data_IF_622370643958
#
_entry.id   IF_622370643958
#
_cell.length_a   1.000
_cell.length_b   1.000
_cell.length_c   1.000
_cell.angle_alpha   90.00
_cell.angle_beta   90.00
_cell.angle_gamma   90.00
#
_symmetry.space_group_name_H-M   'P 1'
#
loop_
_entity.id
_entity.type
_entity.pdbx_description
1 polymer ?
#
# COMPACT_ATOMS: atom_id res chain seq x y z
N UNK A 1 0.24 28.19 34.65
CA UNK A 1 0.49 27.17 34.81
C UNK A 1 0.32 26.67 33.95
N UNK A 2 -1.88 26.85 33.80
CA UNK A 2 -2.30 25.86 33.01
C UNK A 2 -2.04 25.95 31.12
N UNK A 3 -1.39 27.16 30.92
CA UNK A 3 -1.18 27.31 29.78
C UNK A 3 0.53 26.65 29.11
N UNK A 4 1.28 26.65 30.54
CA UNK A 4 2.60 25.88 30.33
C UNK A 4 2.59 24.59 29.55
N UNK A 5 1.34 23.67 30.93
CA UNK A 5 0.52 22.36 30.61
C UNK A 5 0.51 21.97 28.98
N UNK A 6 -0.81 23.30 28.40
CA UNK A 6 -0.94 22.77 27.15
C UNK A 6 0.21 22.92 26.30
N UNK A 7 1.03 23.80 26.04
CA UNK A 7 2.07 23.68 25.24
C UNK A 7 2.67 22.75 25.35
N UNK A 8 3.33 21.89 26.86
CA UNK A 8 4.07 20.50 26.43
C UNK A 8 3.23 19.55 25.58
N UNK A 9 1.86 19.38 26.07
CA UNK A 9 0.60 18.31 25.18
C UNK A 9 1.05 18.68 23.68
N UNK A 10 1.27 19.86 23.36
CA UNK A 10 1.21 20.21 21.93
C UNK A 10 2.43 19.64 21.46
N UNK A 11 3.54 19.76 22.24
CA UNK A 11 5.21 19.69 21.63
C UNK A 11 4.88 18.40 21.43
N UNK A 12 4.31 17.27 22.29
CA UNK A 12 4.66 15.68 22.32
C UNK A 12 3.80 15.11 21.53
N UNK A 13 2.64 15.80 20.99
CA UNK A 13 1.43 15.70 20.07
C UNK A 13 2.69 15.62 18.61
N UNK A 14 3.35 16.70 18.76
CA UNK A 14 4.07 16.87 17.37
C UNK A 14 5.06 15.72 16.87
N UNK A 15 5.35 15.04 18.44
CA UNK A 15 6.50 14.23 17.64
C UNK A 15 5.67 12.28 17.60
N UNK A 16 4.53 12.60 17.52
CA UNK A 16 3.79 11.30 17.27
C UNK A 16 4.77 10.60 16.09
N UNK A 17 5.17 9.60 15.61
CA UNK A 17 6.05 9.06 13.93
C UNK A 17 4.81 8.88 13.27
N UNK A 18 5.20 9.85 12.11
CA UNK A 18 4.13 9.68 10.83
C UNK A 18 4.98 8.43 10.06
N UNK A 19 4.49 7.49 10.83
CA UNK A 19 4.66 5.56 10.00
C UNK A 19 3.64 5.22 9.25
N UNK A 20 3.26 4.59 8.44
CA UNK A 20 2.23 4.10 7.57
C UNK A 20 0.83 5.02 7.58
N UNK A 21 0.84 5.61 7.90
CA UNK A 21 -0.39 6.96 8.39
C UNK A 21 0.03 7.91 7.04
N UNK A 22 0.99 8.25 6.82
CA UNK A 22 1.46 8.99 6.07
C UNK A 22 0.17 8.75 4.38
N UNK A 23 0.11 8.28 4.26
CA UNK A 23 -1.31 8.19 3.16
C UNK A 23 -2.89 8.76 3.96
N UNK A 24 -2.29 10.16 3.05
CA UNK A 24 -3.46 10.86 3.47
C UNK A 24 -4.84 10.79 2.34
N UNK A 25 -5.74 10.37 3.10
CA UNK A 25 -6.78 9.92 2.87
C UNK A 25 -7.53 10.67 2.11
N UNK A 26 -7.88 10.56 0.81
CA UNK A 26 -8.56 11.41 -0.64
C UNK A 26 -8.10 10.60 -1.72
N UNK A 27 -8.72 11.41 -2.96
CA UNK A 27 -8.43 10.17 -3.92
C UNK A 27 -7.24 10.67 -4.50
N UNK A 28 -6.53 9.35 -4.95
CA UNK A 28 -5.38 9.21 -5.86
C UNK A 28 -6.04 8.68 -7.44
N UNK A 29 -5.19 9.22 -8.54
CA UNK A 29 -5.16 9.28 -9.37
C UNK A 29 -4.80 7.82 -10.04
N UNK A 30 -3.99 7.53 -9.39
CA UNK A 30 -2.76 6.31 -9.94
C UNK A 30 -2.42 4.90 -8.97
N UNK A 31 -2.49 4.23 -9.73
CA UNK A 31 -2.06 3.16 -8.94
C UNK A 31 -0.78 2.47 -9.62
N UNK A 32 0.19 2.12 -8.99
CA UNK A 32 1.70 1.19 -9.57
C UNK A 32 1.22 0.23 -8.91
N UNK A 33 1.51 -0.96 -9.77
CA UNK A 33 1.70 -2.68 -9.11
C UNK A 33 3.32 -2.52 -9.52
N UNK A 34 3.73 -3.08 -8.52
CA UNK A 34 5.19 -3.38 -8.68
C UNK A 34 5.59 -4.34 -7.72
N UNK A 35 6.78 -5.18 -8.13
CA UNK A 35 7.44 -6.25 -7.21
C UNK A 35 7.69 -5.70 -6.07
N UNK A 36 7.97 -6.80 -4.94
CA UNK A 36 8.08 -6.21 -3.58
C UNK A 36 9.67 -6.63 -3.62
N UNK A 37 10.72 -6.40 -2.78
CA UNK A 37 11.67 -6.42 -2.28
C UNK A 37 11.62 -8.01 -1.93
N UNK A 38 10.77 -8.54 -2.22
CA UNK A 38 10.76 -10.03 -1.39
C UNK A 38 10.36 -11.12 -2.61
N UNK A 39 10.94 -10.33 -3.90
CA UNK A 39 10.84 -11.36 -5.35
C UNK A 39 9.26 -11.26 -5.66
N UNK A 40 9.30 -11.92 -6.96
CA UNK A 40 7.91 -11.74 -7.25
C UNK A 40 6.73 -11.66 -6.82
N UNK A 41 6.76 -11.16 -5.82
CA UNK A 41 5.34 -10.47 -5.00
C UNK A 41 4.66 -8.84 -5.48
N UNK A 42 3.69 -9.02 -6.05
CA UNK A 42 2.94 -7.71 -5.76
C UNK A 42 2.96 -6.80 -5.04
N UNK A 43 3.17 -5.83 -4.82
CA UNK A 43 3.36 -4.57 -4.03
C UNK A 43 2.19 -3.63 -4.92
N UNK A 44 1.88 -2.67 -4.08
CA UNK A 44 1.33 -1.35 -4.67
C UNK A 44 1.96 -0.01 -3.86
N UNK A 45 1.73 0.95 -4.95
CA UNK A 45 2.24 2.38 -4.52
C UNK A 45 1.03 3.28 -5.07
N UNK A 46 0.85 4.61 -4.36
CA UNK A 46 0.24 5.14 -4.98
C UNK A 46 0.56 6.67 -4.97
N UNK A 47 -0.04 7.64 -6.46
CA UNK A 47 0.33 8.46 -6.64
C UNK A 47 -0.65 10.07 -7.00
N UNK A 48 -1.28 11.04 -6.69
CA UNK A 48 -1.64 12.05 -6.77
C UNK A 48 -1.64 12.65 -8.39
N UNK A 49 -0.36 13.06 -8.49
CA UNK A 49 0.37 13.70 -9.86
C UNK A 49 0.73 12.59 -10.49
N UNK A 50 1.09 10.89 -10.19
CA UNK A 50 1.45 10.05 -11.40
C UNK A 50 2.99 10.33 -11.27
N UNK A 51 4.00 11.14 -10.76
CA UNK A 51 4.93 10.85 -10.42
C UNK A 51 5.56 10.99 -9.07
N UNK A 52 5.32 11.27 -8.17
CA UNK A 52 5.55 10.92 -7.20
C UNK A 52 4.53 10.39 -6.12
N UNK A 53 5.34 8.44 -5.82
CA UNK A 53 4.70 7.43 -5.44
C UNK A 53 5.19 7.29 -4.13
N UNK A 54 4.04 6.81 -3.38
CA UNK A 54 4.10 6.35 -1.71
C UNK A 54 3.61 5.14 -2.03
N UNK A 55 4.59 4.42 -1.05
CA UNK A 55 4.30 2.55 -1.07
C UNK A 55 3.04 2.37 -0.18
N UNK A 56 2.10 1.47 -0.14
CA UNK A 56 1.57 1.01 0.65
C UNK A 56 1.77 -0.07 1.51
N UNK A 57 1.12 -0.29 2.16
CA UNK A 57 1.78 -1.44 3.27
C UNK A 57 3.05 -1.50 3.01
N UNK A 58 3.80 -0.86 3.27
CA UNK A 58 5.29 -0.27 3.54
C UNK A 58 5.63 -1.09 2.30
N UNK A 59 5.64 -1.21 1.33
CA UNK A 59 6.17 -1.56 0.16
C UNK A 59 6.06 -3.29 0.44
N UNK A 60 5.44 -3.29 1.31
CA UNK A 60 5.47 -4.98 1.20
C UNK A 60 4.31 -6.01 0.30
N UNK A 61 4.39 -6.95 0.37
CA UNK A 61 3.43 -8.04 -0.82
C UNK A 61 1.90 -7.56 0.07
N UNK A 62 1.02 -7.49 -1.46
CA UNK A 62 -0.31 -7.18 -0.73
C UNK A 62 -1.59 -9.01 -0.53
N UNK A 63 -0.38 -9.74 -0.89
CA UNK A 63 -0.99 -10.96 -0.11
C UNK A 63 0.21 -11.83 0.67
N UNK A 64 -0.26 -12.13 1.97
CA UNK A 64 0.68 -13.09 2.75
C UNK A 64 1.08 -14.29 2.15
N UNK A 65 1.55 -14.52 1.97
CA UNK A 65 1.79 -16.24 1.09
C UNK A 65 1.68 -17.47 2.12
N UNK A 66 1.54 -16.94 3.31
CA UNK A 66 1.19 -18.12 4.48
C UNK A 66 -0.46 -18.29 4.20
N UNK A 67 -1.30 -17.37 4.18
CA UNK A 67 -2.83 -17.71 4.28
C UNK A 67 -2.94 -17.90 2.54
N UNK A 68 -1.92 -17.74 1.35
CA UNK A 68 -2.59 -18.20 0.13
C UNK A 68 -1.82 -19.67 -0.90
N UNK A 69 -2.26 -20.60 0.42
CA UNK A 69 -1.27 -21.47 -0.10
C UNK A 69 -1.38 -22.09 -1.58
N UNK A 70 -2.04 -21.57 -2.35
CA UNK A 70 -2.64 -22.10 -3.75
C UNK A 70 -1.23 -21.50 -4.25
N UNK A 71 -1.04 -20.26 -4.01
CA UNK A 71 0.00 -19.12 -4.73
C UNK A 71 1.11 -19.87 -4.35
N UNK A 72 2.18 -20.49 -5.58
CA UNK A 72 4.02 -20.78 -4.69
C UNK A 72 4.86 -20.61 -5.19
N UNK A 73 4.91 -19.31 -6.38
CA UNK A 73 5.84 -19.00 -6.83
C UNK A 73 5.46 -17.27 -7.03
N UNK A 74 4.63 -16.87 -6.01
CA UNK A 74 4.60 -15.32 -6.25
C UNK A 74 3.32 -14.94 -6.67
N UNK A 75 2.95 -13.53 -6.96
CA UNK A 75 1.90 -12.88 -8.11
C UNK A 75 2.91 -11.64 -8.77
N UNK A 76 2.52 -12.38 -10.00
CA UNK A 76 3.26 -11.10 -10.71
C UNK A 76 2.27 -10.91 -12.23
N UNK A 77 2.81 -9.52 -13.08
CA UNK A 77 1.67 -9.17 -14.00
C UNK A 77 1.05 -8.74 -13.66
N UNK A 78 0.12 -8.16 -12.49
CA UNK A 78 -0.80 -7.96 -12.11
C UNK A 78 -1.31 -7.14 -13.19
N UNK A 79 -2.57 -7.01 -13.37
CA UNK A 79 -3.82 -6.10 -13.88
C UNK A 79 -5.01 -5.77 -13.25
N UNK A 80 -5.03 -4.55 -12.84
CA UNK A 80 -6.19 -4.40 -12.42
C UNK A 80 -7.49 -3.60 -13.14
N UNK A 81 -8.75 -4.09 -13.07
CA UNK A 81 -9.81 -3.19 -13.61
C UNK A 81 -10.83 -2.75 -12.66
N UNK A 82 -11.89 -1.87 -13.15
CA UNK A 82 -13.13 -1.50 -11.97
C UNK A 82 -13.92 -2.98 -12.37
N UNK A 83 -14.63 -2.88 -11.44
CA UNK A 83 -15.75 -3.83 -11.88
C UNK A 83 -16.99 -2.95 -11.89
N UNK A 84 -17.95 -3.70 -12.55
CA UNK A 84 -18.63 -3.33 -13.54
C UNK A 84 -19.45 -2.41 -12.90
N UNK A 85 -19.93 -2.29 -12.08
CA UNK A 85 -20.98 -1.35 -11.03
C UNK A 85 -19.82 0.42 -10.56
N UNK A 86 -18.64 -0.51 -11.03
CA UNK A 86 -17.40 1.15 -10.58
C UNK A 86 -17.21 1.00 -9.02
N UNK A 87 -17.59 0.17 -8.21
CA UNK A 87 -17.72 0.38 -6.62
C UNK A 87 -16.06 -0.11 -6.12
N UNK A 88 -15.66 -1.19 -6.74
CA UNK A 88 -14.79 -2.25 -6.41
C UNK A 88 -13.78 -2.53 -7.69
N UNK A 89 -12.77 -2.99 -7.08
CA UNK A 89 -11.49 -3.30 -8.13
C UNK A 89 -11.44 -4.98 -8.39
N UNK A 90 -11.39 -5.44 -9.62
CA UNK A 90 -10.53 -6.71 -9.75
C UNK A 90 -9.02 -7.01 -10.17
N UNK A 91 -8.21 -7.44 -9.47
CA UNK A 91 -7.03 -8.07 -9.82
C UNK A 91 -6.64 -9.46 -10.11
N UNK A 92 -5.99 -9.62 -11.52
CA UNK A 92 -6.03 -10.79 -11.90
C UNK A 92 -4.10 -10.92 -12.34
N UNK A 93 -3.49 -11.94 -11.84
CA UNK A 93 -2.05 -12.26 -11.22
C UNK A 93 -1.45 -13.31 -12.07
N UNK A 94 -0.48 -13.85 -12.79
CA UNK A 94 0.14 -15.13 -12.73
C UNK A 94 0.86 -15.42 -10.98
N UNK A 95 0.76 -16.73 -11.45
CA UNK A 95 1.53 -17.53 -10.36
C UNK A 95 3.16 -18.49 -11.02
N UNK A 96 4.20 -17.21 -10.19
CA UNK A 96 5.27 -17.31 -10.79
C UNK A 96 5.93 -18.47 -10.97
N UNK A 97 5.12 -19.65 -10.18
CA UNK A 97 5.65 -21.15 -9.36
C UNK A 97 5.95 -21.60 -11.44
N UNK A 98 7.45 -22.03 -11.03
CA UNK A 98 8.25 -22.75 -12.34
C UNK A 98 7.18 -24.27 -12.50
N UNK A 99 6.78 -24.42 -13.49
CA UNK A 99 6.14 -25.82 -13.75
C UNK A 99 6.31 -26.37 -14.63
#
# INVERSE_FOLDING_TARGET
MKKKLSTVLLALATFMPLTAQNLVKGDYGYLYCHMSDKGEWTAYAVSRDGYNYQDINDGKPIFDPAEHARIEGGTRDAYITRTHNGKGYIMVTTDGANR
#
